data_IF_362415786793
#
_entry.id   IF_362415786793
#
_cell.length_a   1.000
_cell.length_b   1.000
_cell.length_c   1.000
_cell.angle_alpha   90.00
_cell.angle_beta   90.00
_cell.angle_gamma   90.00
#
_symmetry.space_group_name_H-M   'P 1'
#
loop_
_entity.id
_entity.type
_entity.pdbx_description
1 polymer ?
#
# COMPACT_ATOMS: atom_id res chain seq x y z
N UNK A 1 -16.76 26.81 12.26
CA UNK A 1 -16.04 26.57 13.63
C UNK A 1 -15.13 26.06 13.78
N UNK A 2 -14.45 27.07 14.67
CA UNK A 2 -12.83 25.84 15.19
C UNK A 2 -13.22 24.85 15.67
N UNK A 3 -12.17 23.76 15.94
CA UNK A 3 -12.00 22.61 16.69
C UNK A 3 -12.02 22.88 18.03
N UNK A 4 -11.78 23.92 18.70
CA UNK A 4 -11.58 24.70 19.98
C UNK A 4 -12.63 25.29 20.30
N UNK A 5 -13.48 26.18 19.43
CA UNK A 5 -15.08 26.94 19.87
C UNK A 5 -15.76 25.42 20.00
N UNK A 6 -15.78 24.34 18.98
CA UNK A 6 -16.12 22.78 19.44
C UNK A 6 -15.98 22.06 20.71
N UNK A 7 -14.71 21.96 21.15
CA UNK A 7 -14.17 21.17 22.49
C UNK A 7 -14.71 22.23 23.58
N UNK A 8 -14.03 23.31 23.44
CA UNK A 8 -14.77 24.86 24.25
C UNK A 8 -15.98 24.18 24.88
N UNK A 9 -17.21 24.09 24.14
CA UNK A 9 -18.47 24.36 24.02
C UNK A 9 -19.06 22.70 24.56
N UNK A 10 -18.57 21.79 24.18
CA UNK A 10 -18.27 20.14 24.67
C UNK A 10 -18.18 20.59 26.39
N UNK A 11 -16.78 20.76 26.74
CA UNK A 11 -16.46 20.65 28.03
C UNK A 11 -17.34 21.51 28.85
N UNK A 12 -17.75 22.82 28.29
CA UNK A 12 -18.60 23.87 28.96
C UNK A 12 -20.00 23.06 30.01
N UNK A 13 -20.64 22.19 28.59
CA UNK A 13 -21.88 21.46 28.93
C UNK A 13 -21.50 20.23 30.08
N UNK A 14 -20.39 19.56 30.18
CA UNK A 14 -19.80 18.74 30.94
C UNK A 14 -20.00 19.26 31.96
N UNK A 15 -19.63 20.29 32.24
CA UNK A 15 -19.54 21.26 33.44
C UNK A 15 -21.08 21.85 33.71
N UNK A 16 -21.84 22.34 33.27
CA UNK A 16 -23.46 22.23 33.57
C UNK A 16 -23.94 21.62 33.94
N UNK A 17 -24.00 20.02 33.20
CA UNK A 17 -24.58 19.01 33.49
C UNK A 17 -23.90 17.88 35.01
N UNK A 18 -22.54 18.87 35.87
CA UNK A 18 -22.53 18.29 36.91
C UNK A 18 -21.15 16.89 36.76
N UNK A 19 -21.29 17.04 35.62
CA UNK A 19 -20.36 15.52 35.23
C UNK A 19 -18.64 15.88 35.48
N UNK A 20 -18.04 17.15 34.98
CA UNK A 20 -17.07 17.93 35.54
C UNK A 20 -17.21 18.94 36.43
N UNK A 21 -16.20 19.30 37.11
CA UNK A 21 -15.75 20.28 37.91
C UNK A 21 -15.24 21.22 36.90
N UNK A 22 -15.27 22.45 37.36
CA UNK A 22 -14.73 24.12 36.77
C UNK A 22 -13.11 23.64 36.53
N UNK A 23 -12.70 23.06 38.07
CA UNK A 23 -11.36 23.09 38.03
C UNK A 23 -11.03 21.51 37.26
N UNK A 24 -11.87 20.35 37.00
CA UNK A 24 -11.30 19.23 35.65
C UNK A 24 -11.56 20.12 34.42
N UNK A 25 -12.45 21.06 34.04
CA UNK A 25 -12.19 21.29 32.82
C UNK A 25 -10.91 22.12 32.50
N UNK A 26 -10.68 23.35 33.61
CA UNK A 26 -9.33 24.03 33.69
C UNK A 26 -8.29 23.43 33.32
N UNK A 27 -7.86 21.68 34.20
CA UNK A 27 -6.85 20.94 33.75
C UNK A 27 -7.05 20.27 32.66
N UNK A 28 -8.03 19.67 31.93
CA UNK A 28 -8.13 19.19 30.76
C UNK A 28 -8.05 20.52 29.30
N UNK A 29 -8.50 21.67 29.75
CA UNK A 29 -7.87 22.95 29.03
C UNK A 29 -6.37 23.39 29.07
N UNK A 30 -5.58 23.07 29.91
CA UNK A 30 -4.40 23.27 30.23
C UNK A 30 -3.47 21.99 29.71
N UNK A 31 -4.09 21.04 29.96
CA UNK A 31 -3.71 19.31 29.27
C UNK A 31 -3.47 19.45 27.69
N UNK A 32 -4.68 20.43 27.34
CA UNK A 32 -4.67 19.81 25.78
C UNK A 32 -3.88 20.95 24.82
N UNK A 33 -3.95 22.07 25.75
CA UNK A 33 -2.98 23.23 25.47
C UNK A 33 -1.44 23.25 25.67
N UNK A 34 -0.79 22.01 26.68
CA UNK A 34 0.80 21.73 26.59
C UNK A 34 0.52 20.58 25.94
N UNK A 35 -0.28 20.12 25.53
CA UNK A 35 -0.09 19.03 23.55
C UNK A 35 -0.22 19.72 22.99
N UNK A 36 -1.16 20.73 22.48
CA UNK A 36 -1.05 21.60 21.12
C UNK A 36 0.56 22.62 21.07
N UNK A 37 1.59 22.81 21.94
CA UNK A 37 2.12 23.31 22.38
C UNK A 37 3.23 23.44 21.27
N UNK A 38 3.13 24.60 20.39
CA UNK A 38 3.90 24.15 19.17
C UNK A 38 5.37 23.84 19.50
N UNK A 39 6.09 22.80 18.32
CA UNK A 39 7.34 22.18 19.00
C UNK A 39 8.37 23.21 18.51
N UNK A 40 9.16 23.66 19.67
CA UNK A 40 10.31 24.38 19.73
C UNK A 40 10.93 24.33 18.38
N UNK A 41 10.94 25.79 18.14
CA UNK A 41 11.40 26.17 16.54
C UNK A 41 12.72 25.25 16.29
N UNK A 42 13.84 24.86 17.34
CA UNK A 42 14.87 24.23 16.88
C UNK A 42 14.45 22.56 17.20
N UNK A 43 13.27 22.05 16.94
CA UNK A 43 12.59 21.05 16.81
C UNK A 43 12.57 20.82 15.26
N UNK A 44 12.03 21.69 14.93
CA UNK A 44 11.08 21.92 13.33
C UNK A 44 12.66 22.00 12.55
N UNK A 45 13.55 22.61 13.35
CA UNK A 45 15.03 23.00 11.96
C UNK A 45 15.67 21.41 12.33
N UNK A 46 15.81 21.00 13.21
CA UNK A 46 16.41 19.48 13.24
C UNK A 46 15.90 18.55 12.58
N UNK A 47 14.44 18.94 12.63
CA UNK A 47 13.84 17.84 11.32
C UNK A 47 13.59 18.22 9.99
N UNK A 48 13.25 19.25 9.60
CA UNK A 48 14.25 19.48 8.38
C UNK A 48 15.63 19.47 7.77
N UNK A 49 16.29 19.78 8.60
CA UNK A 49 17.31 19.06 8.94
C UNK A 49 18.06 18.12 8.55
N UNK A 50 17.49 17.24 9.20
CA UNK A 50 17.31 15.66 8.83
C UNK A 50 16.05 15.01 7.67
N UNK A 51 15.63 15.48 7.38
CA UNK A 51 14.74 15.05 5.91
C UNK A 51 15.59 15.83 4.83
N UNK A 52 15.89 16.78 5.05
CA UNK A 52 16.79 17.22 4.02
C UNK A 52 18.21 16.47 4.03
N UNK A 53 19.17 15.87 5.09
CA UNK A 53 20.50 15.78 5.01
C UNK A 53 20.04 14.46 4.46
N UNK A 54 19.06 13.48 4.84
CA UNK A 54 18.04 11.93 4.21
C UNK A 54 18.13 12.41 2.94
N UNK A 55 17.68 12.86 2.48
CA UNK A 55 17.16 13.14 0.89
C UNK A 55 18.53 13.72 0.45
N UNK A 56 19.50 14.45 0.88
CA UNK A 56 20.77 14.84 0.39
C UNK A 56 22.07 13.53 0.20
N UNK A 57 22.05 12.93 1.06
CA UNK A 57 22.16 11.44 1.55
C UNK A 57 22.20 10.35 0.10
N UNK A 58 20.81 10.06 0.43
CA UNK A 58 20.18 9.43 -0.72
C UNK A 58 20.55 9.91 -1.97
N UNK A 59 20.26 10.80 -2.67
CA UNK A 59 20.62 11.52 -4.40
C UNK A 59 21.85 11.44 -4.51
N UNK A 60 23.20 11.45 -2.83
CA UNK A 60 24.59 11.22 -3.09
C UNK A 60 24.72 9.90 -3.25
N UNK A 61 23.70 8.88 -2.95
CA UNK A 61 24.16 7.51 -2.94
C UNK A 61 23.52 6.92 -4.41
N UNK A 62 22.84 7.51 -5.26
CA UNK A 62 21.82 7.36 -6.03
C UNK A 62 22.77 7.57 -7.26
N UNK A 63 23.61 8.39 -7.42
CA UNK A 63 24.82 9.30 -7.86
C UNK A 63 25.69 8.83 -7.84
N UNK A 64 26.67 8.10 -6.86
CA UNK A 64 27.66 7.31 -6.85
C UNK A 64 27.01 5.95 -7.24
N UNK A 65 26.11 5.42 -7.12
CA UNK A 65 25.62 4.45 -7.25
C UNK A 65 25.78 4.31 -9.08
N UNK A 66 25.22 5.10 -10.09
CA UNK A 66 24.78 5.46 -11.29
C UNK A 66 26.37 5.75 -11.81
N UNK A 67 26.88 6.56 -11.20
CA UNK A 67 28.41 6.83 -11.84
C UNK A 67 29.42 5.67 -11.60
N UNK A 68 29.04 4.63 -10.45
CA UNK A 68 30.07 3.61 -10.54
C UNK A 68 29.67 2.23 -10.60
N UNK A 69 28.58 2.52 -11.08
CA UNK A 69 27.60 0.75 -11.15
C UNK A 69 28.29 0.25 -12.78
N UNK A 70 28.33 1.23 -13.78
CA UNK A 70 29.10 0.70 -15.07
C UNK A 70 30.26 0.46 -14.68
N UNK A 71 31.18 0.82 -13.80
CA UNK A 71 32.57 0.64 -13.54
C UNK A 71 32.68 -0.80 -12.54
N UNK A 72 31.99 -1.10 -12.21
CA UNK A 72 32.22 -2.35 -11.20
C UNK A 72 31.51 -3.24 -12.34
N UNK A 73 32.90 -4.23 -12.13
CA UNK A 73 32.49 -5.89 -12.64
C UNK A 73 30.75 -6.39 -11.98
N UNK A 74 30.22 -7.38 -12.82
CA UNK A 74 29.23 -7.72 -12.45
C UNK A 74 29.19 -8.47 -10.77
N UNK A 75 30.66 -9.00 -10.40
CA UNK A 75 31.06 -9.48 -8.66
C UNK A 75 31.07 -8.26 -7.72
N UNK A 76 31.55 -7.37 -8.37
CA UNK A 76 31.28 -5.89 -7.65
C UNK A 76 30.10 -5.74 -7.42
N UNK A 77 29.23 -5.83 -8.31
CA UNK A 77 27.89 -5.59 -8.49
C UNK A 77 27.04 -6.21 -7.42
N UNK A 78 26.98 -6.99 -7.43
CA UNK A 78 26.47 -8.27 -6.49
C UNK A 78 26.89 -8.11 -5.16
N UNK A 79 28.17 -7.88 -4.37
CA UNK A 79 29.07 -7.68 -3.34
C UNK A 79 28.46 -6.49 -2.74
N UNK A 80 28.61 -5.46 -4.18
CA UNK A 80 27.89 -4.17 -3.53
C UNK A 80 26.12 -4.37 -2.79
N UNK A 81 25.45 -5.02 -3.67
CA UNK A 81 24.25 -5.34 -3.39
C UNK A 81 23.93 -6.03 -1.88
N UNK A 82 24.60 -7.31 -2.35
CA UNK A 82 24.51 -8.42 -0.72
C UNK A 82 24.84 -7.49 0.45
N UNK A 83 26.12 -6.60 0.32
CA UNK A 83 26.61 -5.89 1.25
C UNK A 83 25.24 -4.85 1.89
N UNK A 84 24.63 -3.84 1.22
CA UNK A 84 23.44 -3.23 1.01
C UNK A 84 22.27 -4.03 1.94
N UNK A 85 22.71 -5.20 1.13
CA UNK A 85 21.08 -5.62 1.70
C UNK A 85 21.25 -6.48 3.15
N UNK A 86 22.40 -6.99 2.95
CA UNK A 86 23.23 -7.26 5.11
C UNK A 86 22.97 -6.09 6.17
N UNK A 87 23.67 -4.71 5.45
CA UNK A 87 23.22 -3.58 6.33
C UNK A 87 21.65 -3.15 6.50
N UNK A 88 21.11 -3.33 5.70
CA UNK A 88 19.42 -3.10 5.80
C UNK A 88 18.82 -3.80 6.25
N UNK A 89 19.23 -5.28 6.49
CA UNK A 89 18.27 -6.45 7.64
C UNK A 89 18.73 -6.15 8.97
N UNK A 90 20.34 -5.79 9.15
CA UNK A 90 21.29 -5.69 10.33
C UNK A 90 20.37 -4.37 11.24
N UNK A 91 20.64 -3.26 10.40
CA UNK A 91 19.94 -1.53 11.06
C UNK A 91 18.83 -2.38 11.51
N UNK A 92 17.35 -2.86 10.49
CA UNK A 92 15.90 -3.08 10.46
C UNK A 92 16.07 -3.69 11.89
N UNK A 93 16.85 -4.84 12.20
CA UNK A 93 16.89 -5.73 13.63
C UNK A 93 17.13 -5.03 14.55
N UNK A 94 18.46 -4.02 14.31
CA UNK A 94 18.85 -3.45 15.44
C UNK A 94 17.66 -2.13 16.17
N UNK A 95 17.06 -1.86 15.10
CA UNK A 95 16.10 -0.32 15.39
C UNK A 95 14.96 -1.24 16.09
N UNK A 96 14.98 -1.94 15.19
CA UNK A 96 12.75 -2.65 15.77
C UNK A 96 13.33 -3.60 17.09
N UNK A 97 14.64 -4.06 17.70
CA UNK A 97 15.27 -4.51 19.07
C UNK A 97 14.96 -6.19 18.39
N UNK A 98 15.90 -7.15 18.34
CA UNK A 98 15.79 -8.28 17.94
C UNK A 98 14.61 -8.71 19.17
N UNK A 99 14.48 -8.80 20.37
CA UNK A 99 12.60 -9.36 21.38
C UNK A 99 11.83 -9.11 20.94
N UNK A 100 11.64 -8.23 20.09
CA UNK A 100 10.07 -7.49 19.91
C UNK A 100 10.01 -7.78 18.07
N UNK A 101 11.08 -8.20 17.40
CA UNK A 101 10.83 -8.75 16.29
C UNK A 101 10.09 -10.33 16.31
N UNK A 102 9.16 -10.93 16.06
CA UNK A 102 8.15 -11.87 15.69
C UNK A 102 7.10 -11.89 16.76
N UNK A 103 6.77 -10.86 17.78
CA UNK A 103 6.21 -10.57 18.84
C UNK A 103 5.06 -10.57 18.38
N UNK A 104 3.71 -11.47 18.49
CA UNK A 104 2.73 -11.81 17.44
C UNK A 104 1.86 -10.52 17.82
N UNK A 105 0.96 -9.94 16.64
CA UNK A 105 0.02 -9.19 15.96
C UNK A 105 0.30 -7.67 16.86
N UNK A 106 1.50 -7.08 17.04
CA UNK A 106 1.56 -5.57 17.66
C UNK A 106 1.79 -5.01 16.62
N UNK A 107 0.67 -3.74 15.59
CA UNK A 107 1.33 -3.07 14.24
C UNK A 107 1.92 -2.38 14.94
N UNK A 108 3.11 -1.79 14.19
CA UNK A 108 3.48 -1.00 14.02
C UNK A 108 3.53 0.58 14.57
N UNK A 109 3.76 0.69 15.92
CA UNK A 109 3.30 1.94 16.88
C UNK A 109 4.51 3.21 16.86
N UNK A 110 5.74 3.06 16.96
CA UNK A 110 6.86 3.54 16.94
C UNK A 110 7.53 4.16 15.94
N UNK A 111 8.14 5.01 16.12
CA UNK A 111 8.80 5.92 14.71
C UNK A 111 10.06 4.76 14.35
N UNK A 112 10.45 4.04 15.26
CA UNK A 112 11.83 3.08 14.98
C UNK A 112 11.19 2.10 14.25
N UNK A 113 9.99 1.38 14.94
CA UNK A 113 9.56 0.25 13.92
C UNK A 113 8.79 0.79 12.36
N UNK A 114 8.62 1.65 12.14
CA UNK A 114 8.41 2.24 10.93
C UNK A 114 9.71 2.35 9.96
N UNK A 115 10.73 2.83 10.56
CA UNK A 115 11.69 2.69 10.17
C UNK A 115 12.43 1.54 9.89
N UNK A 116 12.15 0.64 11.02
CA UNK A 116 13.01 -0.97 10.69
C UNK A 116 11.92 -1.52 9.61
N UNK A 117 10.59 -1.22 9.72
CA UNK A 117 9.62 -1.74 8.54
C UNK A 117 10.30 -1.40 7.04
N UNK A 118 10.42 -0.04 7.10
CA UNK A 118 11.02 0.52 5.46
C UNK A 118 12.57 0.02 5.47
N UNK A 119 13.48 -0.54 6.25
CA UNK A 119 14.55 -0.97 5.79
C UNK A 119 14.20 -2.09 5.48
N UNK A 120 13.74 -3.24 6.16
CA UNK A 120 13.12 -4.65 5.63
C UNK A 120 12.79 -4.57 4.11
N UNK A 121 11.56 -3.80 3.86
CA UNK A 121 11.44 -3.33 2.19
C UNK A 121 12.17 -2.92 1.44
N UNK A 122 13.15 -2.11 1.85
CA UNK A 122 14.19 -1.58 0.79
C UNK A 122 15.21 -2.86 0.86
N UNK A 123 15.45 -3.86 1.84
CA UNK A 123 16.40 -4.84 1.85
C UNK A 123 15.71 -5.93 1.04
N UNK A 124 14.29 -6.04 0.59
CA UNK A 124 13.82 -6.96 -0.16
C UNK A 124 14.05 -6.24 -1.51
N UNK A 125 13.93 -5.28 -2.02
CA UNK A 125 14.32 -4.63 -3.40
C UNK A 125 15.62 -4.99 -3.63
N UNK A 126 16.40 -4.53 -2.53
CA UNK A 126 17.93 -4.39 -2.49
C UNK A 126 18.31 -6.55 -2.82
N UNK A 127 17.62 -7.39 -2.27
CA UNK A 127 17.56 -8.70 -2.65
C UNK A 127 17.33 -8.99 -3.93
N UNK A 128 16.34 -8.81 -4.47
CA UNK A 128 15.48 -8.86 -5.62
C UNK A 128 16.97 -8.80 -7.07
N UNK A 129 17.58 -7.20 -6.47
CA UNK A 129 18.20 -6.67 -7.22
C UNK A 129 19.91 -7.43 -7.33
N UNK A 130 20.34 -8.12 -6.08
CA UNK A 130 21.74 -8.40 -5.78
C UNK A 130 21.51 -10.36 -6.88
N UNK A 131 20.19 -10.48 -6.81
CA UNK A 131 19.49 -12.27 -7.73
C UNK A 131 19.73 -11.64 -9.14
N UNK A 132 19.64 -10.88 -9.79
CA UNK A 132 19.46 -10.14 -10.80
C UNK A 132 20.56 -9.84 -11.44
N UNK A 133 21.25 -9.23 -10.88
CA UNK A 133 22.75 -9.25 -11.06
C UNK A 133 23.75 -10.64 -11.37
N UNK A 134 23.45 -11.51 -10.13
CA UNK A 134 24.20 -12.43 -10.21
C UNK A 134 24.18 -13.88 -11.73
N UNK A 135 22.44 -13.67 -12.01
CA UNK A 135 21.77 -14.04 -13.10
C UNK A 135 21.67 -13.19 -14.59
N UNK A 136 22.39 -12.23 -14.65
CA UNK A 136 21.99 -11.42 -15.88
C UNK A 136 22.64 -12.55 -17.19
N UNK A 137 23.82 -13.27 -16.92
CA UNK A 137 23.67 -14.42 -18.14
C UNK A 137 23.19 -15.22 -18.63
N UNK A 138 22.26 -15.69 -17.83
CA UNK A 138 21.83 -16.85 -17.84
C UNK A 138 20.34 -16.57 -18.58
N UNK A 139 19.66 -17.51 -19.42
CA UNK A 139 18.38 -17.52 -19.81
C UNK A 139 17.42 -16.45 -19.36
N UNK A 140 16.30 -16.38 -20.51
CA UNK A 140 15.55 -15.25 -19.81
C UNK A 140 14.65 -15.53 -18.87
N UNK A 141 14.46 -16.61 -18.56
CA UNK A 141 13.51 -16.90 -17.35
C UNK A 141 14.44 -16.95 -16.08
N UNK A 142 15.40 -16.46 -16.10
CA UNK A 142 16.15 -16.24 -14.98
C UNK A 142 15.68 -14.96 -13.50
N UNK A 143 15.16 -14.25 -14.49
CA UNK A 143 14.40 -13.06 -13.54
C UNK A 143 13.40 -13.79 -12.22
N UNK A 144 13.16 -14.66 -12.89
CA UNK A 144 12.27 -15.10 -11.70
C UNK A 144 12.42 -15.67 -10.27
N UNK A 145 13.73 -16.42 -10.48
CA UNK A 145 14.44 -15.88 -9.17
C UNK A 145 15.03 -15.19 -8.17
N UNK A 146 15.29 -13.49 -9.32
CA UNK A 146 15.16 -12.73 -8.27
C UNK A 146 14.13 -12.41 -7.49
N UNK A 147 12.49 -12.27 -7.90
CA UNK A 147 11.40 -11.73 -7.75
C UNK A 147 10.82 -13.01 -6.60
N UNK A 148 11.32 -14.51 -6.79
CA UNK A 148 11.52 -15.38 -5.68
C UNK A 148 12.35 -15.12 -4.76
N UNK A 149 13.16 -14.88 -4.49
CA UNK A 149 14.15 -14.25 -3.63
C UNK A 149 13.46 -13.34 -2.41
N UNK A 150 12.75 -12.20 -3.76
CA UNK A 150 12.48 -10.91 -2.76
C UNK A 150 11.18 -10.98 -2.33
N UNK A 151 10.33 -12.12 -2.75
CA UNK A 151 8.60 -12.47 -2.07
C UNK A 151 9.33 -12.93 -0.66
N UNK A 152 10.18 -14.22 -0.51
CA UNK A 152 10.72 -14.42 0.80
C UNK A 152 11.63 -13.82 1.48
N UNK A 153 12.40 -12.98 0.67
CA UNK A 153 12.64 -11.59 1.93
C UNK A 153 11.47 -10.85 2.81
N UNK A 154 10.48 -10.44 2.07
CA UNK A 154 9.44 -9.54 1.96
C UNK A 154 8.55 -10.24 2.98
N UNK A 155 8.00 -11.86 2.68
CA UNK A 155 7.66 -12.72 3.46
C UNK A 155 8.15 -12.65 5.06
N UNK A 156 9.70 -13.03 5.12
CA UNK A 156 10.09 -12.78 6.14
C UNK A 156 10.25 -11.40 6.84
N UNK A 157 10.51 -10.33 6.11
CA UNK A 157 10.65 -9.19 7.30
C UNK A 157 8.88 -8.87 7.50
N UNK A 158 7.75 -8.68 6.68
CA UNK A 158 6.47 -9.12 7.01
C UNK A 158 6.07 -9.78 8.60
N UNK A 159 6.41 -10.61 8.42
CA UNK A 159 6.20 -12.23 9.84
C UNK A 159 7.25 -11.08 10.80
N UNK A 160 8.59 -10.98 10.49
CA UNK A 160 9.11 -10.36 11.26
C UNK A 160 8.75 -8.69 12.32
N UNK A 161 7.61 -7.72 11.63
CA UNK A 161 7.21 -6.62 11.41
C UNK A 161 6.06 -6.27 10.80
N UNK A 162 4.59 -6.85 11.06
CA UNK A 162 3.71 -6.26 10.19
C UNK A 162 3.37 -4.88 10.04
N UNK A 163 3.86 -4.47 8.70
CA UNK A 163 3.52 -3.45 8.56
C UNK A 163 3.15 -3.35 7.39
N UNK A 164 2.37 -1.79 6.98
CA UNK A 164 2.09 -1.09 5.81
C UNK A 164 3.00 -1.64 4.13
N UNK A 165 4.48 -1.40 4.48
CA UNK A 165 5.22 -1.50 3.47
C UNK A 165 5.65 -3.00 3.21
N UNK A 166 5.67 -3.63 4.51
CA UNK A 166 5.94 -4.86 4.21
C UNK A 166 5.06 -5.58 3.60
N UNK A 167 3.63 -5.40 3.74
CA UNK A 167 2.50 -6.14 3.40
C UNK A 167 2.51 -5.66 1.66
N UNK A 168 3.30 -4.24 1.56
CA UNK A 168 2.65 -3.85 0.02
C UNK A 168 4.15 -4.52 -0.85
N UNK A 169 5.10 -4.84 -0.32
CA UNK A 169 6.02 -5.67 -0.71
C UNK A 169 5.93 -7.14 -0.62
N UNK A 170 5.28 -7.88 -0.16
CA UNK A 170 5.07 -9.33 -0.05
C UNK A 170 3.87 -9.52 -1.37
N UNK A 171 2.92 -8.33 -1.69
CA UNK A 171 1.52 -8.37 -2.43
C UNK A 171 2.32 -8.17 -4.04
N UNK A 172 3.23 -7.04 -3.99
CA UNK A 172 3.88 -6.78 -5.11
C UNK A 172 5.05 -7.93 -5.78
N UNK A 173 5.85 -8.36 -4.51
CA UNK A 173 6.60 -9.08 -5.03
C UNK A 173 6.18 -11.05 -5.17
N UNK A 174 5.25 -11.05 -4.42
CA UNK A 174 4.02 -12.23 -4.43
C UNK A 174 3.76 -12.21 -5.33
N UNK A 175 3.01 -11.15 -5.85
CA UNK A 175 2.34 -11.49 -7.41
C UNK A 175 3.06 -11.64 -8.71
N UNK A 176 4.23 -10.92 -8.66
CA UNK A 176 5.29 -11.08 -9.71
C UNK A 176 6.06 -12.43 -9.74
N UNK A 177 6.06 -13.11 -8.69
CA UNK A 177 6.89 -14.31 -8.70
C UNK A 177 5.69 -15.14 -9.42
N UNK A 178 4.27 -15.47 -9.10
CA UNK A 178 3.54 -16.24 -9.13
C UNK A 178 3.09 -16.38 -10.81
N UNK A 179 3.20 -14.53 -11.22
CA UNK A 179 3.46 -14.22 -13.32
C UNK A 179 4.91 -15.10 -13.57
N UNK A 180 5.62 -14.69 -12.71
CA UNK A 180 6.54 -15.15 -13.76
C UNK A 180 7.53 -16.30 -13.50
N UNK A 181 6.82 -17.10 -12.54
CA UNK A 181 7.12 -18.73 -12.28
C UNK A 181 5.99 -19.54 -13.48
N UNK A 182 4.76 -18.90 -13.61
CA UNK A 182 3.69 -19.21 -14.45
C UNK A 182 4.15 -19.11 -16.22
N UNK A 183 4.79 -18.13 -16.42
CA UNK A 183 5.44 -17.51 -17.73
C UNK A 183 6.36 -18.28 -18.04
N UNK A 184 7.57 -17.81 -17.72
CA UNK A 184 8.78 -18.29 -17.67
C UNK A 184 9.12 -19.95 -17.04
N UNK A 185 8.39 -20.07 -16.46
CA UNK A 185 8.99 -21.87 -15.70
C UNK A 185 7.82 -22.54 -16.57
N UNK A 186 6.59 -22.42 -16.17
CA UNK A 186 5.59 -23.41 -16.75
C UNK A 186 4.71 -23.46 -18.34
N UNK A 187 5.73 -21.88 -19.12
CA UNK A 187 5.22 -21.66 -20.42
C UNK A 187 3.78 -21.33 -20.27
N UNK A 188 2.98 -20.76 -19.38
CA UNK A 188 1.77 -20.91 -19.33
C UNK A 188 1.24 -20.13 -20.24
N UNK A 189 0.01 -19.81 -20.70
CA UNK A 189 -0.76 -18.60 -21.81
C UNK A 189 -0.78 -17.88 -20.46
N UNK A 190 -1.12 -16.26 -21.70
CA UNK A 190 -1.42 -15.28 -19.90
C UNK A 190 -2.93 -15.06 -19.93
N UNK A 191 -4.07 -16.29 -21.01
CA UNK A 191 -4.91 -16.42 -20.04
C UNK A 191 -5.08 -16.79 -18.55
N UNK A 192 -4.14 -17.89 -18.52
CA UNK A 192 -3.73 -18.54 -17.23
C UNK A 192 -3.01 -17.96 -16.35
N UNK A 193 -1.83 -17.16 -16.70
CA UNK A 193 -1.46 -16.09 -15.64
C UNK A 193 -2.49 -14.89 -15.00
N UNK A 194 -2.94 -14.41 -15.74
CA UNK A 194 -4.20 -13.65 -15.70
C UNK A 194 -5.40 -14.11 -14.28
N UNK A 195 -5.40 -15.83 -14.57
CA UNK A 195 -6.73 -15.85 -13.62
C UNK A 195 -5.71 -16.59 -12.40
N UNK A 196 -4.46 -16.87 -12.48
CA UNK A 196 -3.44 -17.02 -11.37
C UNK A 196 -3.96 -15.96 -10.47
N UNK A 197 -3.41 -14.72 -11.00
CA UNK A 197 -3.35 -13.16 -10.83
C UNK A 197 -4.40 -13.12 -9.91
N UNK A 198 -5.51 -13.26 -10.87
CA UNK A 198 -6.93 -12.85 -10.17
C UNK A 198 -7.48 -13.39 -9.06
N UNK A 199 -7.14 -14.73 -8.83
CA UNK A 199 -7.04 -16.02 -8.07
C UNK A 199 -6.12 -15.50 -6.64
N UNK A 200 -5.17 -14.53 -6.89
CA UNK A 200 -4.07 -14.02 -5.75
C UNK A 200 -4.82 -12.80 -5.04
N UNK A 201 -5.59 -11.43 -6.05
CA UNK A 201 -6.19 -11.20 -5.69
C UNK A 201 -7.51 -11.00 -5.08
N UNK A 202 -8.12 -12.50 -5.12
CA UNK A 202 -8.85 -12.82 -4.08
C UNK A 202 -8.86 -13.56 -3.13
N UNK A 203 -7.14 -14.26 -2.95
CA UNK A 203 -6.99 -14.63 -1.90
C UNK A 203 -6.48 -13.54 -1.00
N UNK A 204 -6.24 -12.44 -1.34
CA UNK A 204 -6.04 -11.13 -0.29
C UNK A 204 -6.80 -10.96 -0.01
N UNK A 205 -7.98 -10.52 -0.55
CA UNK A 205 -9.48 -10.51 -0.06
C UNK A 205 -10.07 -11.08 0.63
N UNK A 206 -9.63 -12.36 1.03
CA UNK A 206 -10.00 -13.38 2.09
C UNK A 206 -9.02 -13.65 3.25
N UNK A 207 -7.72 -13.35 2.89
CA UNK A 207 -6.64 -13.16 3.90
C UNK A 207 -6.79 -11.95 4.95
N UNK A 208 -7.14 -10.57 3.90
CA UNK A 208 -7.82 -9.41 4.92
C UNK A 208 -9.50 -9.70 5.71
N UNK A 209 -10.21 -10.07 4.96
CA UNK A 209 -11.35 -10.95 5.70
C UNK A 209 -10.84 -11.35 7.50
N UNK A 210 -10.07 -12.65 7.15
CA UNK A 210 -9.62 -13.45 8.30
C UNK A 210 -8.49 -12.46 8.88
N UNK A 211 -8.33 -10.82 8.86
CA UNK A 211 -7.66 -10.44 9.93
C UNK A 211 -6.13 -11.14 9.81
N UNK A 212 -5.32 -11.45 8.89
CA UNK A 212 -4.05 -11.82 8.78
C UNK A 212 -3.52 -11.21 7.83
N UNK A 213 -3.79 -10.39 7.43
CA UNK A 213 -3.39 -8.65 6.78
C UNK A 213 -3.57 -7.85 7.65
N UNK A 214 -2.20 -7.04 8.34
CA UNK A 214 -2.39 -5.97 9.33
C UNK A 214 -1.72 -4.94 8.42
N UNK A 215 -2.08 -3.43 7.94
CA UNK A 215 -3.38 -3.17 8.24
C UNK A 215 -4.52 -3.77 7.23
N UNK A 216 -5.45 -4.23 7.17
CA UNK A 216 -6.52 -5.41 7.13
C UNK A 216 -6.99 -4.25 5.53
N UNK A 217 -7.23 -3.18 5.71
CA UNK A 217 -7.48 -1.93 4.70
C UNK A 217 -6.89 -2.05 3.76
N UNK A 218 -5.34 -2.36 3.84
CA UNK A 218 -4.14 -2.20 2.67
C UNK A 218 -4.21 -3.85 2.27
N UNK A 219 -4.94 -4.65 2.81
CA UNK A 219 -4.99 -6.30 2.44
C UNK A 219 -6.17 -5.82 1.34
N UNK A 220 -7.57 -5.32 1.74
CA UNK A 220 -8.01 -5.37 0.85
C UNK A 220 -7.60 -4.37 -0.63
N UNK A 221 -7.01 -3.42 -0.79
CA UNK A 221 -6.33 -2.43 -1.55
C UNK A 221 -5.25 -3.49 -2.26
N UNK A 222 -4.72 -4.31 -1.78
CA UNK A 222 -3.69 -5.07 -2.59
C UNK A 222 -4.57 -5.77 -3.58
N UNK A 223 -5.21 -6.47 -2.64
CA UNK A 223 -6.53 -7.64 -3.38
C UNK A 223 -7.08 -7.01 -4.56
N UNK A 224 -7.88 -6.22 -4.64
CA UNK A 224 -8.28 -5.11 -5.24
C UNK A 224 -7.63 -4.75 -6.39
N UNK A 225 -6.40 -4.24 -6.48
CA UNK A 225 -5.44 -3.90 -7.37
C UNK A 225 -4.80 -5.32 -8.55
N UNK A 226 -4.36 -6.18 -7.50
CA UNK A 226 -4.00 -7.43 -8.38
C UNK A 226 -5.39 -7.98 -8.44
N UNK A 227 -6.72 -8.31 -8.14
CA UNK A 227 -7.91 -8.48 -8.62
C UNK A 227 -7.88 -8.42 -10.36
N UNK A 228 -8.26 -6.67 -10.61
CA UNK A 228 -8.23 -6.13 -11.51
C UNK A 228 -6.86 -6.30 -12.69
N UNK A 229 -5.37 -6.83 -12.22
CA UNK A 229 -4.73 -6.55 -13.03
C UNK A 229 -4.79 -7.96 -13.72
N UNK A 230 -5.21 -9.04 -12.66
CA UNK A 230 -5.40 -10.95 -13.25
C UNK A 230 -6.68 -10.19 -14.39
N UNK A 231 -7.51 -9.57 -14.04
CA UNK A 231 -8.71 -9.57 -15.39
C UNK A 231 -8.01 -9.33 -16.46
N UNK A 232 -7.36 -8.03 -16.27
CA UNK A 232 -6.49 -7.55 -17.04
C UNK A 232 -5.37 -8.52 -18.20
N UNK A 233 -5.00 -9.29 -17.29
CA UNK A 233 -3.93 -10.44 -18.02
C UNK A 233 -4.93 -11.45 -18.89
N UNK A 234 -5.84 -11.58 -18.06
CA UNK A 234 -6.95 -12.83 -18.48
C UNK A 234 -7.30 -12.25 -19.72
N UNK A 235 -7.18 -11.46 -20.50
CA UNK A 235 -7.78 -10.70 -21.90
C UNK A 235 -8.20 -11.84 -22.54
N UNK A 236 -9.12 -12.53 -23.10
CA UNK A 236 -9.55 -13.47 -23.80
C UNK A 236 -10.49 -12.91 -24.69
N UNK A 237 -11.52 -12.07 -24.29
CA UNK A 237 -12.37 -11.24 -25.08
C UNK A 237 -12.71 -10.17 -23.68
N UNK A 238 -12.56 -8.95 -24.46
CA UNK A 238 -13.15 -7.62 -23.62
C UNK A 238 -14.27 -7.81 -22.85
N UNK A 239 -15.13 -8.47 -23.29
CA UNK A 239 -16.89 -8.60 -22.28
C UNK A 239 -16.12 -9.82 -21.06
N UNK A 240 -14.96 -10.75 -20.82
CA UNK A 240 -14.25 -11.37 -20.22
C UNK A 240 -13.81 -10.50 -19.00
N UNK A 241 -12.83 -9.34 -19.33
CA UNK A 241 -12.49 -8.66 -18.38
C UNK A 241 -13.28 -7.80 -17.72
N UNK A 242 -14.47 -7.28 -18.66
CA UNK A 242 -15.62 -6.43 -17.63
C UNK A 242 -16.73 -7.46 -16.82
N UNK A 243 -16.40 -8.43 -17.15
CA UNK A 243 -16.76 -9.35 -16.17
C UNK A 243 -16.53 -9.63 -15.10
N UNK A 244 -15.05 -10.25 -15.10
CA UNK A 244 -14.53 -9.78 -13.92
C UNK A 244 -13.99 -9.27 -13.28
N UNK A 245 -13.97 -7.58 -14.05
CA UNK A 245 -13.79 -6.78 -13.09
C UNK A 245 -15.31 -5.98 -12.40
N UNK A 246 -16.30 -6.27 -12.84
CA UNK A 246 -17.47 -6.34 -12.08
C UNK A 246 -17.70 -7.32 -10.73
N UNK A 247 -17.39 -8.73 -11.43
CA UNK A 247 -17.69 -9.73 -10.33
C UNK A 247 -16.46 -9.26 -8.73
N UNK A 248 -15.72 -8.66 -9.36
CA UNK A 248 -14.25 -8.05 -7.97
C UNK A 248 -14.81 -7.04 -7.74
N UNK A 249 -15.44 -6.22 -8.43
CA UNK A 249 -16.53 -5.10 -7.92
C UNK A 249 -18.06 -5.53 -6.95
N UNK A 250 -18.73 -6.25 -7.49
CA UNK A 250 -19.28 -7.07 -6.59
C UNK A 250 -18.93 -7.54 -4.83
N UNK A 251 -17.53 -8.15 -5.48
CA UNK A 251 -16.99 -9.23 -4.53
C UNK A 251 -16.70 -7.81 -3.31
N UNK A 252 -16.40 -7.13 -3.85
CA UNK A 252 -15.91 -5.23 -2.72
C UNK A 252 -17.32 -5.19 -2.19
N UNK A 253 -18.63 -4.86 -2.82
CA UNK A 253 -19.74 -4.31 -1.62
C UNK A 253 -19.97 -5.69 -0.82
N UNK A 254 -20.15 -7.20 -1.08
CA UNK A 254 -20.37 -7.85 -0.40
C UNK A 254 -19.48 -8.19 0.97
N UNK A 255 -18.27 -7.88 0.62
CA UNK A 255 -17.36 -7.43 1.82
C UNK A 255 -18.03 -6.12 2.53
N UNK A 256 -17.82 -5.52 2.09
CA UNK A 256 -18.43 -3.95 2.51
C UNK A 256 -19.39 -4.16 3.65
N UNK A 257 -20.67 -5.11 3.06
CA UNK A 257 -21.83 -5.44 3.93
C UNK A 257 -21.26 -5.80 5.31
N UNK A 258 -20.39 -7.03 5.31
CA UNK A 258 -19.84 -7.22 6.62
C UNK A 258 -18.88 -6.72 7.22
N UNK A 259 -17.49 -6.23 7.00
CA UNK A 259 -16.36 -5.78 7.68
C UNK A 259 -17.01 -3.59 7.61
N UNK A 260 -17.53 -3.19 6.75
CA UNK A 260 -17.70 -1.52 6.65
C UNK A 260 -17.05 -0.97 6.50
N UNK A 261 -15.20 -1.30 5.45
CA UNK A 261 -14.03 -0.56 5.35
C UNK A 261 -14.49 0.49 4.12
N UNK A 262 -14.02 1.77 4.30
CA UNK A 262 -14.23 2.63 3.21
C UNK A 262 -13.35 1.89 1.79
N UNK A 263 -12.29 1.27 2.16
CA UNK A 263 -11.49 0.90 0.83
C UNK A 263 -12.56 0.27 -0.41
N UNK A 264 -13.38 -1.03 0.42
CA UNK A 264 -14.53 -1.60 -0.34
C UNK A 264 -14.98 -0.67 -1.13
N UNK A 265 -15.51 0.47 -0.62
CA UNK A 265 -16.48 0.74 -1.14
C UNK A 265 -16.18 1.39 -2.20
N UNK A 266 -14.77 1.94 -2.06
CA UNK A 266 -13.83 2.98 -3.12
C UNK A 266 -14.09 2.09 -4.16
N UNK A 267 -12.93 1.00 -4.17
CA UNK A 267 -12.81 -0.23 -4.71
C UNK A 267 -13.40 -0.37 -5.43
N UNK A 268 -15.05 -1.00 -5.07
CA UNK A 268 -16.24 -1.58 -5.80
C UNK A 268 -16.82 -0.47 -6.91
N UNK A 269 -16.37 0.58 -6.03
CA UNK A 269 -16.63 1.86 -7.28
C UNK A 269 -16.01 2.05 -8.25
N UNK A 270 -14.81 1.88 -8.24
CA UNK A 270 -13.36 1.73 -9.09
C UNK A 270 -13.58 0.85 -10.27
N UNK A 271 -13.79 -0.81 -9.41
CA UNK A 271 -13.87 -1.62 -10.90
C UNK A 271 -15.57 -1.57 -11.55
N UNK A 272 -16.71 -0.87 -10.96
CA UNK A 272 -17.32 -0.57 -11.46
C UNK A 272 -17.51 0.09 -12.40
N UNK A 273 -16.81 1.42 -12.27
CA UNK A 273 -16.38 2.66 -13.28
C UNK A 273 -15.47 2.21 -14.45
N UNK A 274 -14.55 1.26 -14.20
CA UNK A 274 -13.40 0.63 -15.46
C UNK A 274 -14.17 -0.05 -16.09
N UNK A 275 -14.82 -1.37 -15.23
CA UNK A 275 -15.70 -1.48 -16.31
C UNK A 275 -16.69 -1.17 -17.24
N UNK A 276 -17.73 0.09 -17.11
CA UNK A 276 -18.73 0.81 -17.70
C UNK A 276 -17.33 1.17 -18.56
N UNK A 277 -16.52 2.19 -18.46
CA UNK A 277 -15.90 2.91 -19.53
C UNK A 277 -15.34 1.79 -20.70
N UNK A 278 -14.95 0.70 -20.13
CA UNK A 278 -14.35 -0.24 -21.04
C UNK A 278 -15.22 -0.74 -22.34
N UNK A 279 -16.84 -0.65 -21.36
CA UNK A 279 -17.48 -1.61 -22.27
C UNK A 279 -18.39 -0.24 -23.32
N UNK A 280 -18.47 1.11 -22.95
CA UNK A 280 -18.39 1.67 -23.54
C UNK A 280 -17.38 2.10 -24.48
N UNK A 281 -15.99 2.27 -24.48
CA UNK A 281 -15.03 2.46 -25.19
C UNK A 281 -15.21 1.57 -26.40
N UNK A 282 -15.46 -0.04 -25.98
CA UNK A 282 -15.98 -1.28 -27.02
C UNK A 282 -17.08 -1.06 -28.12
N UNK A 283 -18.43 -0.86 -27.19
CA UNK A 283 -19.26 -0.43 -27.53
C UNK A 283 -19.79 0.48 -29.10
N UNK A 284 -18.74 1.58 -28.94
CA UNK A 284 -18.62 3.38 -29.44
C UNK A 284 -17.50 2.88 -30.74
N UNK A 285 -16.86 2.17 -30.99
CA UNK A 285 -15.76 2.26 -31.54
C UNK A 285 -14.59 3.20 -31.35
N UNK A 286 -14.34 3.10 -30.25
CA UNK A 286 -13.71 4.14 -29.80
C UNK A 286 -13.46 5.86 -30.02
N UNK A 287 -14.76 6.07 -30.12
CA UNK A 287 -15.64 7.05 -30.51
C UNK A 287 -15.39 8.59 -29.25
N UNK A 288 -14.66 8.92 -29.05
CA UNK A 288 -14.91 10.09 -28.23
C UNK A 288 -15.97 10.63 -27.61
N UNK A 289 -17.28 11.00 -28.44
CA UNK A 289 -18.34 11.18 -27.79
C UNK A 289 -18.73 10.30 -26.75
N UNK A 290 -18.74 9.18 -26.80
CA UNK A 290 -19.36 8.16 -25.73
C UNK A 290 -18.45 8.81 -23.95
N UNK A 291 -17.60 9.07 -24.39
CA UNK A 291 -16.94 9.31 -22.88
C UNK A 291 -17.01 10.71 -22.35
N UNK A 292 -17.23 11.70 -22.69
CA UNK A 292 -18.19 12.73 -22.63
C UNK A 292 -19.99 12.39 -21.72
N UNK A 293 -20.32 11.45 -22.25
CA UNK A 293 -21.59 11.37 -21.58
C UNK A 293 -21.01 10.53 -20.65
N UNK A 294 -20.80 9.55 -20.20
CA UNK A 294 -20.09 8.86 -19.22
C UNK A 294 -19.85 9.82 -17.94
N UNK A 295 -18.50 10.68 -18.16
CA UNK A 295 -18.53 12.21 -17.76
C UNK A 295 -19.51 12.57 -17.08
N UNK A 296 -20.53 13.19 -18.00
CA UNK A 296 -21.93 13.64 -17.08
C UNK A 296 -22.72 12.91 -16.32
N UNK A 297 -23.03 11.74 -16.63
CA UNK A 297 -24.02 10.78 -15.52
C UNK A 297 -22.94 10.87 -14.34
N UNK A 298 -21.32 10.58 -14.67
CA UNK A 298 -20.75 10.42 -13.09
C UNK A 298 -21.00 12.11 -12.41
N UNK A 299 -20.48 12.96 -12.93
CA UNK A 299 -20.57 14.09 -12.52
C UNK A 299 -22.13 14.43 -11.50
N UNK A 300 -23.44 14.44 -12.57
CA UNK A 300 -24.47 13.71 -12.20
C UNK A 300 -25.18 13.23 -10.67
N UNK A 301 -24.41 11.93 -10.78
CA UNK A 301 -24.72 10.95 -9.44
C UNK A 301 -23.71 11.58 -8.16
N UNK A 302 -22.81 12.21 -8.37
CA UNK A 302 -21.30 12.71 -7.74
C UNK A 302 -22.99 13.84 -6.82
N UNK A 303 -23.09 14.69 -7.84
CA UNK A 303 -24.04 16.09 -7.37
C UNK A 303 -25.54 15.55 -6.76
N UNK A 304 -26.04 14.35 -7.12
CA UNK A 304 -26.51 13.96 -6.50
C UNK A 304 -26.65 13.34 -4.64
N UNK A 305 -25.71 12.87 -5.02
CA UNK A 305 -25.08 12.24 -3.66
C UNK A 305 -24.62 13.20 -2.73
N UNK A 306 -23.62 14.31 -3.13
CA UNK A 306 -23.19 15.17 -2.44
C UNK A 306 -24.11 15.77 -1.94
N UNK A 307 -25.57 16.35 -2.29
CA UNK A 307 -27.03 17.49 -1.80
C UNK A 307 -27.40 15.92 -0.80
N UNK A 308 -27.31 14.49 -1.30
CA UNK A 308 -28.43 14.21 0.35
C UNK A 308 -27.52 14.08 1.48
N UNK A 309 -26.05 14.26 1.69
CA UNK A 309 -24.68 14.00 2.27
C UNK A 309 -24.85 15.53 2.87
N UNK A 310 -25.19 17.05 2.29
CA UNK A 310 -25.45 17.96 3.13
C UNK A 310 -27.08 18.07 3.77
N UNK A 311 -27.82 17.86 3.58
CA UNK A 311 -29.59 17.57 4.40
C UNK A 311 -29.20 16.97 5.50
N UNK A 312 -28.72 15.45 5.59
CA UNK A 312 -28.33 14.50 6.34
C UNK A 312 -27.85 15.22 8.03
N UNK A 313 -26.98 16.59 7.58
CA UNK A 313 -26.02 17.08 8.30
C UNK A 313 -26.68 18.47 8.92
N UNK A 314 -27.87 19.20 8.43
CA UNK A 314 -28.44 19.98 9.09
C UNK A 314 -30.35 19.51 9.37
#
# INVERSE_FOLDING_TARGET
MSDDQTVGAALGRLVDDGVLTAEQRDAVVAALEQQRARPPAGRVLAEIAAYAGAGLLLGGIVLLMDSAWGRLDRLGQALALAFVTALLVVAGVVLAGPKQLFTERRPVRTTRMRLAAALFALATLSSAGFVAVLQADTDDGNWVWAVLVAAVVAVAGYRALPSLLGLVAVVGFGTWAVGGMLESWAHAPDFVVGIAVLAMGGMWLALSRIGLAVPSWAGYAGGIVIGVIGAEFADRNWLWVVAMVLLMGAACFALYVTDRSPVLVLGGGFCVAAAVTRAVWHWTDHSTGAAAVIVLIGAVLLGIAGMRLVRDHS
#
